data_IF_195226679011
#
_entry.id   IF_195226679011
#
_cell.length_a   1.000
_cell.length_b   1.000
_cell.length_c   1.000
_cell.angle_alpha   90.00
_cell.angle_beta   90.00
_cell.angle_gamma   90.00
#
_symmetry.space_group_name_H-M   'P 1'
#
loop_
_entity.id
_entity.type
_entity.pdbx_description
1 polymer ?
#
# COMPACT_ATOMS: atom_id res chain seq x y z
N UNK A 1 -56.53 -21.40 6.90
CA UNK A 1 -56.99 -19.81 6.61
C UNK A 1 -55.79 -19.48 7.26
N UNK A 2 -54.65 -19.36 7.02
CA UNK A 2 -53.21 -18.41 8.02
C UNK A 2 -53.50 -17.09 7.78
N UNK A 3 -53.18 -16.29 8.68
CA UNK A 3 -52.94 -14.66 8.60
C UNK A 3 -51.27 -14.27 8.78
N UNK A 4 -51.11 -13.81 7.39
CA UNK A 4 -49.38 -13.57 7.24
C UNK A 4 -49.82 -11.91 7.62
N UNK A 5 -48.92 -11.39 8.64
CA UNK A 5 -48.55 -10.25 9.14
C UNK A 5 -47.44 -9.52 8.40
N UNK A 6 -47.89 -8.46 7.49
CA UNK A 6 -47.34 -7.54 7.16
C UNK A 6 -45.72 -6.79 8.09
N UNK A 7 -44.28 -7.06 8.30
CA UNK A 7 -43.62 -5.93 8.77
C UNK A 7 -43.58 -5.08 8.13
N UNK A 8 -44.32 -3.66 8.23
CA UNK A 8 -43.90 -2.53 7.98
C UNK A 8 -42.11 -2.34 8.54
N UNK A 9 -41.37 -1.60 7.42
CA UNK A 9 -39.99 -1.11 7.61
C UNK A 9 -40.28 0.00 8.38
N UNK A 10 -39.27 0.22 8.37
CA UNK A 10 -39.02 1.55 9.32
C UNK A 10 -39.48 3.16 8.42
N UNK A 11 -39.53 3.94 8.77
CA UNK A 11 -40.62 5.16 8.54
C UNK A 11 -39.36 5.71 7.85
N UNK A 12 -40.08 6.55 6.38
CA UNK A 12 -39.44 7.84 5.93
C UNK A 12 -40.00 8.82 6.54
N UNK A 13 -39.25 9.21 7.82
CA UNK A 13 -39.89 10.17 8.28
C UNK A 13 -38.81 11.91 8.63
N UNK A 14 -39.52 12.41 7.33
CA UNK A 14 -39.42 14.04 7.39
C UNK A 14 -38.36 14.77 7.20
N UNK A 15 -37.98 14.71 5.39
CA UNK A 15 -37.65 15.30 4.70
C UNK A 15 -38.37 17.14 5.47
N UNK A 16 -37.79 18.15 5.67
CA UNK A 16 -38.59 19.16 5.90
C UNK A 16 -39.22 20.14 4.71
N UNK A 17 -40.37 20.38 4.70
CA UNK A 17 -41.26 20.35 3.45
C UNK A 17 -40.47 21.99 2.89
N UNK A 18 -40.29 21.54 1.39
CA UNK A 18 -40.53 22.18 0.76
C UNK A 18 -38.88 23.87 -0.11
N UNK A 19 -38.37 23.16 -0.65
CA UNK A 19 -37.33 23.84 -1.26
C UNK A 19 -37.38 23.02 -2.79
N UNK A 20 -37.86 23.83 -4.05
CA UNK A 20 -37.81 22.96 -5.24
C UNK A 20 -36.32 22.68 -5.27
N UNK A 21 -36.23 21.44 -5.66
CA UNK A 21 -34.39 20.81 -5.98
C UNK A 21 -33.89 21.38 -6.55
N UNK A 22 -34.53 22.63 -7.62
CA UNK A 22 -33.44 23.66 -8.45
C UNK A 22 -32.82 24.95 -7.40
N UNK A 23 -33.92 25.12 -6.16
CA UNK A 23 -33.53 26.01 -5.50
C UNK A 23 -32.15 25.50 -4.49
N UNK A 24 -32.27 24.30 -3.67
CA UNK A 24 -31.35 23.64 -3.40
C UNK A 24 -30.09 23.54 -4.34
N UNK A 25 -30.48 22.91 -5.63
CA UNK A 25 -29.44 22.85 -6.17
C UNK A 25 -28.28 24.02 -6.56
N UNK A 26 -29.15 25.55 -6.40
CA UNK A 26 -28.77 26.79 -6.45
C UNK A 26 -27.63 26.93 -5.63
N UNK A 27 -28.22 27.15 -4.51
CA UNK A 27 -27.60 26.74 -2.97
C UNK A 27 -26.74 26.19 -2.96
N UNK A 28 -26.38 25.03 -3.04
CA UNK A 28 -25.38 24.07 -3.15
C UNK A 28 -24.34 24.54 -3.50
N UNK A 29 -24.72 24.54 -4.99
CA UNK A 29 -23.36 25.21 -6.01
C UNK A 29 -22.83 26.01 -5.47
N UNK A 30 -23.50 27.77 -4.91
CA UNK A 30 -22.79 28.19 -3.92
C UNK A 30 -22.42 27.97 -2.26
N UNK A 31 -22.72 27.16 -2.36
CA UNK A 31 -21.90 26.49 -0.78
C UNK A 31 -20.73 25.71 -1.68
N UNK A 32 -20.93 25.03 -2.18
CA UNK A 32 -19.48 24.21 -3.20
C UNK A 32 -18.57 24.83 -3.81
N UNK A 33 -18.52 26.43 -4.29
CA UNK A 33 -18.23 26.62 -5.44
C UNK A 33 -16.49 26.35 -5.09
N UNK A 34 -15.96 26.54 -3.99
CA UNK A 34 -14.24 26.55 -3.78
C UNK A 34 -14.08 25.71 -2.52
N UNK A 35 -15.17 24.43 -2.06
CA UNK A 35 -15.18 23.36 -1.50
C UNK A 35 -14.70 22.20 -1.95
N UNK A 36 -13.37 21.63 -1.33
CA UNK A 36 -13.52 19.93 -1.67
C UNK A 36 -14.63 19.02 -0.98
N UNK A 37 -15.28 18.15 -1.74
CA UNK A 37 -16.25 17.41 -1.55
C UNK A 37 -15.58 16.32 -0.91
N UNK A 38 -16.39 15.43 0.21
CA UNK A 38 -15.61 14.15 0.91
C UNK A 38 -17.06 13.41 0.66
N UNK A 39 -16.90 12.48 0.52
CA UNK A 39 -18.25 11.50 0.40
C UNK A 39 -17.26 9.90 0.60
N UNK A 40 -18.58 9.15 0.39
CA UNK A 40 -17.92 7.58 0.55
C UNK A 40 -18.08 6.48 -1.09
N UNK A 41 -19.05 7.70 -1.70
CA UNK A 41 -19.11 7.29 -3.48
C UNK A 41 -19.16 8.56 -4.54
N UNK A 42 -17.77 8.79 -5.07
CA UNK A 42 -17.84 9.85 -5.27
C UNK A 42 -18.60 9.53 -6.68
N UNK A 43 -18.72 8.67 -7.64
CA UNK A 43 -18.59 8.84 -8.81
C UNK A 43 -20.29 8.89 -8.68
N UNK A 44 -21.37 8.20 -7.67
CA UNK A 44 -23.10 8.55 -7.39
C UNK A 44 -23.23 10.12 -7.25
N UNK A 45 -22.21 10.69 -6.02
CA UNK A 45 -22.48 12.13 -5.78
C UNK A 45 -22.54 12.65 -7.27
N UNK A 46 -21.40 12.82 -7.90
CA UNK A 46 -21.15 13.55 -9.23
C UNK A 46 -22.09 13.40 -10.05
N UNK A 47 -22.68 12.31 -10.27
CA UNK A 47 -23.68 11.77 -10.96
C UNK A 47 -25.11 12.36 -10.72
N UNK A 48 -25.16 12.28 -9.32
CA UNK A 48 -26.70 13.14 -9.21
C UNK A 48 -26.11 14.93 -9.29
N UNK A 49 -25.08 15.50 -9.10
CA UNK A 49 -24.63 17.01 -9.07
C UNK A 49 -24.81 17.60 -10.63
N UNK A 50 -23.92 16.47 -11.31
CA UNK A 50 -23.88 16.71 -12.69
C UNK A 50 -25.50 17.21 -13.27
N UNK A 51 -26.47 15.75 -13.28
CA UNK A 51 -27.94 16.11 -13.70
C UNK A 51 -28.19 17.39 -13.55
N UNK A 52 -28.34 18.14 -12.46
CA UNK A 52 -28.66 19.47 -12.07
C UNK A 52 -27.79 20.79 -12.68
N UNK A 53 -26.50 20.33 -13.00
CA UNK A 53 -25.39 21.36 -13.95
C UNK A 53 -25.40 21.68 -12.72
N UNK A 54 -24.73 21.14 -11.22
CA UNK A 54 -23.83 21.85 -10.47
C UNK A 54 -22.59 20.87 -11.13
N UNK A 55 -21.39 21.75 -10.71
CA UNK A 55 -20.59 21.48 -11.25
C UNK A 55 -19.06 21.96 -9.98
N UNK A 56 -18.65 20.86 -9.19
CA UNK A 56 -17.53 20.84 -8.54
C UNK A 56 -15.81 21.76 -8.91
N UNK A 57 -15.71 22.92 -8.45
CA UNK A 57 -14.15 23.43 -8.81
C UNK A 57 -13.11 22.25 -8.25
N UNK A 58 -13.30 21.08 -7.64
CA UNK A 58 -11.89 20.01 -7.26
C UNK A 58 -12.95 19.03 -7.42
N UNK A 59 -11.82 17.72 -7.92
CA UNK A 59 -12.70 16.58 -7.90
C UNK A 59 -13.17 16.13 -6.33
N UNK A 60 -13.82 14.81 -6.29
CA UNK A 60 -14.70 14.72 -4.97
C UNK A 60 -13.29 13.99 -4.39
N UNK A 61 -13.09 13.92 -2.98
CA UNK A 61 -12.15 12.44 -2.60
C UNK A 61 -13.65 11.57 -2.00
N UNK A 62 -13.03 10.57 -2.56
CA UNK A 62 -13.56 9.13 -1.51
C UNK A 62 -12.90 8.88 -0.97
N UNK A 63 -13.65 9.01 0.26
CA UNK A 63 -12.81 8.54 1.96
C UNK A 63 -12.99 6.44 1.86
N UNK A 64 -13.53 5.93 0.95
CA UNK A 64 -13.45 4.25 0.80
C UNK A 64 -12.59 4.06 -0.01
N UNK A 65 -11.84 4.86 -0.54
CA UNK A 65 -10.59 4.96 -2.06
C UNK A 65 -9.71 5.39 -0.78
N UNK A 66 -9.43 6.29 -0.57
CA UNK A 66 -8.48 7.11 0.73
C UNK A 66 -7.93 5.84 2.05
N UNK A 67 -9.53 5.53 2.10
CA UNK A 67 -9.14 4.51 3.42
C UNK A 67 -8.66 3.21 3.16
N UNK A 68 -9.30 2.76 2.06
CA UNK A 68 -7.96 1.19 1.19
C UNK A 68 -6.96 1.30 1.21
N UNK A 69 -6.24 2.78 0.75
CA UNK A 69 -5.16 2.79 0.08
C UNK A 69 -4.04 2.90 1.69
N UNK A 70 -4.70 3.84 3.25
CA UNK A 70 -4.05 4.09 4.26
C UNK A 70 -4.14 2.93 5.43
N UNK A 71 -4.95 2.20 5.13
CA UNK A 71 -4.75 1.07 5.90
C UNK A 71 -5.05 -0.15 5.57
N UNK A 72 -4.02 -0.69 5.02
CA UNK A 72 -3.65 -2.46 4.87
C UNK A 72 -4.05 -3.55 5.65
N UNK A 73 -4.75 -4.35 5.04
CA UNK A 73 -6.02 -5.63 5.64
C UNK A 73 -6.97 -4.76 5.94
N UNK A 74 -7.86 -3.94 5.37
CA UNK A 74 -8.95 -3.77 5.65
C UNK A 74 -10.25 -5.00 5.79
N UNK A 75 -10.83 -4.95 6.00
CA UNK A 75 -11.68 -6.34 5.59
C UNK A 75 -12.66 -5.66 4.61
N UNK A 76 -13.42 -4.53 4.42
CA UNK A 76 -13.85 -3.70 3.48
C UNK A 76 -14.09 -2.51 3.68
N UNK A 77 -14.07 -1.83 2.63
CA UNK A 77 -13.94 0.25 2.70
C UNK A 77 -15.15 0.41 3.15
N UNK A 78 -16.14 0.15 3.74
CA UNK A 78 -16.97 0.71 4.29
C UNK A 78 -17.37 1.44 5.76
N UNK A 79 -17.78 2.53 5.82
CA UNK A 79 -17.79 3.12 7.03
C UNK A 79 -17.91 2.30 8.08
N UNK A 80 -18.67 1.42 8.61
CA UNK A 80 -18.66 0.62 9.59
C UNK A 80 -16.79 0.06 10.01
N UNK A 81 -16.67 -0.30 9.17
CA UNK A 81 -15.09 -0.89 9.21
C UNK A 81 -13.92 0.26 9.00
N UNK A 82 -14.12 1.35 8.12
CA UNK A 82 -12.94 2.26 8.71
C UNK A 82 -13.03 2.91 9.89
N UNK A 83 -14.22 3.23 10.48
CA UNK A 83 -14.53 3.77 11.35
C UNK A 83 -13.97 2.34 13.25
N UNK A 84 -13.98 1.50 12.98
CA UNK A 84 -13.41 0.37 13.64
C UNK A 84 -11.70 0.44 13.41
N UNK A 85 -11.41 0.65 12.63
CA UNK A 85 -10.15 0.36 12.09
C UNK A 85 -9.44 1.59 12.70
N UNK A 86 -10.36 2.72 12.55
CA UNK A 86 -9.13 4.29 13.30
C UNK A 86 -10.16 4.33 14.64
N UNK A 87 -10.58 3.32 15.32
CA UNK A 87 -10.65 3.94 16.46
C UNK A 87 -11.75 4.60 16.88
N UNK A 88 -12.61 4.94 15.94
CA UNK A 88 -13.88 6.28 16.49
C UNK A 88 -14.55 5.80 16.89
N UNK A 89 -15.01 6.68 18.27
CA UNK A 89 -16.31 6.44 19.01
C UNK A 89 -16.57 5.81 18.15
N UNK A 90 -18.10 5.30 19.20
CA UNK A 90 -19.58 5.15 18.87
C UNK A 90 -20.49 6.42 19.31
N UNK A 91 -20.85 6.39 17.81
CA UNK A 91 -22.11 7.79 17.74
C UNK A 91 -23.27 7.61 17.39
N UNK A 92 -24.85 8.62 17.51
CA UNK A 92 -25.93 8.63 16.87
C UNK A 92 -25.91 9.34 15.64
N UNK A 93 -24.86 9.97 15.59
CA UNK A 93 -24.80 10.79 14.64
C UNK A 93 -24.79 10.37 12.93
N UNK A 94 -25.26 11.52 11.99
CA UNK A 94 -25.79 10.96 10.47
C UNK A 94 -24.10 10.08 9.85
N UNK A 95 -24.46 9.48 8.64
CA UNK A 95 -23.73 9.47 7.59
C UNK A 95 -22.53 10.07 7.20
N UNK A 96 -23.16 11.86 6.85
CA UNK A 96 -22.06 12.77 6.28
C UNK A 96 -21.11 13.02 7.65
N UNK A 97 -21.80 13.32 9.45
CA UNK A 97 -20.57 13.43 10.21
C UNK A 97 -19.85 11.75 10.33
N UNK A 98 -20.36 10.83 9.95
CA UNK A 98 -19.52 9.33 10.42
C UNK A 98 -17.95 10.03 8.86
N UNK A 99 -18.47 10.11 7.99
CA UNK A 99 -17.47 9.97 7.19
C UNK A 99 -16.85 11.90 7.42
N UNK A 100 -16.92 12.80 7.69
CA UNK A 100 -16.17 13.79 8.43
C UNK A 100 -15.25 13.22 9.33
N UNK A 101 -15.82 12.66 9.91
CA UNK A 101 -14.37 11.63 11.31
C UNK A 101 -13.55 11.02 10.61
N UNK A 102 -14.07 10.25 9.61
CA UNK A 102 -13.10 9.64 8.80
C UNK A 102 -12.24 10.06 8.36
N UNK A 103 -12.78 11.28 7.68
CA UNK A 103 -11.64 11.78 6.93
C UNK A 103 -10.52 12.63 7.78
N UNK A 104 -10.77 13.08 8.74
CA UNK A 104 -10.23 13.98 9.98
C UNK A 104 -8.79 12.78 10.08
N UNK A 105 -9.64 11.84 10.75
CA UNK A 105 -8.65 10.28 11.19
C UNK A 105 -7.68 10.30 10.15
N UNK A 106 -7.94 10.16 8.83
CA UNK A 106 -6.92 10.00 7.90
C UNK A 106 -5.87 11.09 7.55
N UNK A 107 -6.64 12.15 8.10
CA UNK A 107 -5.69 13.74 7.38
C UNK A 107 -4.64 13.27 8.86
N UNK A 108 -5.15 12.77 9.82
CA UNK A 108 -4.14 12.74 10.95
C UNK A 108 -3.00 11.97 10.56
N UNK A 109 -3.77 10.77 10.44
CA UNK A 109 -2.24 9.31 10.05
C UNK A 109 -1.83 9.89 8.74
N UNK A 110 -2.24 10.81 7.72
CA UNK A 110 -1.36 11.20 6.66
C UNK A 110 -0.45 11.94 7.32
N UNK A 111 -0.36 13.03 8.03
CA UNK A 111 0.38 13.76 8.84
C UNK A 111 1.61 12.98 9.51
N UNK A 112 1.52 11.66 10.03
CA UNK A 112 2.53 11.29 10.63
C UNK A 112 3.43 10.46 9.88
N UNK A 113 3.20 10.60 8.17
CA UNK A 113 3.83 9.91 7.64
C UNK A 113 5.62 10.96 7.30
N UNK A 114 6.41 10.44 7.01
CA UNK A 114 7.71 10.96 6.78
C UNK A 114 8.01 12.27 5.10
N UNK A 115 8.43 13.33 5.39
CA UNK A 115 8.25 13.77 3.70
C UNK A 115 8.52 12.94 2.68
N UNK A 116 9.50 12.22 2.88
CA UNK A 116 9.75 11.43 1.46
C UNK A 116 8.93 9.85 1.37
N UNK A 117 8.06 9.10 2.27
CA UNK A 117 7.01 8.61 2.24
C UNK A 117 5.79 9.38 1.60
N UNK A 118 5.31 10.57 2.13
CA UNK A 118 4.71 11.30 1.18
C UNK A 118 4.52 11.95 -0.31
N UNK A 119 6.22 12.14 -0.08
CA UNK A 119 6.33 12.75 -1.54
C UNK A 119 6.22 11.23 -2.42
N UNK A 120 6.78 10.25 -2.58
CA UNK A 120 6.32 8.69 -3.00
C UNK A 120 5.05 8.51 -3.46
N UNK A 121 4.02 8.48 -2.22
CA UNK A 121 2.75 8.75 -2.21
C UNK A 121 2.32 9.48 -3.12
N UNK A 122 2.71 10.89 -3.00
CA UNK A 122 1.93 12.14 -3.93
C UNK A 122 2.65 11.65 -5.38
N UNK A 123 3.62 11.50 -5.77
CA UNK A 123 3.74 10.84 -6.89
C UNK A 123 3.02 10.09 -7.32
N UNK A 124 2.80 8.95 -6.88
CA UNK A 124 2.67 7.88 -7.70
C UNK A 124 0.81 7.80 -7.44
N UNK A 125 0.22 9.05 -6.25
CA UNK A 125 -1.26 8.84 -6.42
C UNK A 125 -1.17 10.07 -7.57
N UNK A 126 -0.43 10.47 -8.14
CA UNK A 126 -0.68 11.71 -9.19
C UNK A 126 -0.73 10.85 -10.38
N UNK A 127 -0.12 9.86 -10.47
CA UNK A 127 0.42 9.25 -11.64
C UNK A 127 -0.92 8.27 -12.00
N UNK A 128 -1.22 7.76 -10.66
CA UNK A 128 -2.46 7.10 -10.88
C UNK A 128 -3.96 7.89 -11.17
N UNK A 129 -3.52 9.45 -11.13
CA UNK A 129 -4.28 10.31 -11.24
C UNK A 129 -5.70 10.05 -10.46
N UNK A 130 -5.01 9.65 -9.03
CA UNK A 130 -6.52 9.52 -8.00
C UNK A 130 -6.66 11.36 -7.40
N UNK A 131 -7.78 11.24 -7.22
CA UNK A 131 -8.32 12.49 -6.83
C UNK A 131 -7.81 13.27 -5.30
N UNK A 132 -7.38 12.51 -4.85
CA UNK A 132 -6.61 12.90 -3.40
C UNK A 132 -5.22 12.96 -3.33
N UNK A 133 -4.56 12.80 -4.51
CA UNK A 133 -3.34 13.02 -4.22
C UNK A 133 -2.31 14.54 -4.13
N UNK A 134 -3.60 15.42 -4.08
CA UNK A 134 -2.92 16.42 -3.60
C UNK A 134 -2.52 16.28 -1.75
N UNK A 135 -3.80 15.48 -1.09
CA UNK A 135 -3.34 15.73 -0.03
C UNK A 135 -2.37 14.83 0.93
N UNK A 136 -1.04 14.37 -0.07
CA UNK A 136 0.10 13.56 -0.12
C UNK A 136 1.27 14.77 -0.11
N UNK A 137 0.53 15.77 -0.98
CA UNK A 137 1.99 16.84 -1.12
C UNK A 137 2.43 17.48 -0.50
N UNK A 138 3.82 17.30 0.52
CA UNK A 138 4.47 17.62 1.22
C UNK A 138 4.38 19.05 1.80
N UNK A 139 4.47 19.15 3.13
CA UNK A 139 3.95 20.49 3.46
C UNK A 139 5.40 21.49 2.63
N UNK A 140 5.70 22.37 2.21
CA UNK A 140 6.96 22.66 1.29
C UNK A 140 7.36 24.20 2.33
N UNK A 141 7.31 23.64 3.83
CA UNK A 141 7.53 24.46 4.62
C UNK A 141 8.96 23.79 5.54
N UNK A 142 10.14 23.61 4.65
CA UNK A 142 11.46 24.57 5.31
C UNK A 142 12.01 24.58 4.03
N UNK A 143 12.22 25.76 3.79
CA UNK A 143 13.21 26.68 3.23
C UNK A 143 14.23 26.37 3.86
N UNK A 144 15.26 25.33 3.99
CA UNK A 144 16.63 25.33 4.59
C UNK A 144 16.90 26.25 3.81
N UNK A 145 17.52 27.49 4.07
CA UNK A 145 17.90 28.52 3.77
C UNK A 145 19.82 28.61 4.59
N UNK A 146 20.51 27.37 3.44
CA UNK A 146 21.45 27.15 3.19
C UNK A 146 21.88 26.02 2.25
N UNK A 147 23.19 26.39 1.62
CA UNK A 147 23.46 25.72 0.72
C UNK A 147 23.93 24.26 1.10
N UNK A 148 22.59 23.61 1.17
CA UNK A 148 22.84 22.36 0.77
C UNK A 148 22.79 21.55 -0.48
N UNK A 149 23.84 21.33 -0.81
CA UNK A 149 23.96 20.68 -2.29
C UNK A 149 22.16 19.74 -1.92
N UNK A 150 21.29 19.71 -3.79
CA UNK A 150 20.41 19.22 -3.76
C UNK A 150 21.15 17.37 -3.70
N UNK A 151 20.88 17.11 -2.79
CA UNK A 151 20.95 15.21 -2.88
C UNK A 151 20.52 15.13 -4.21
N UNK A 152 20.20 14.33 -4.79
CA UNK A 152 19.30 13.86 -5.90
C UNK A 152 18.79 13.06 -4.85
N UNK A 153 17.48 13.38 -4.59
CA UNK A 153 16.57 12.06 -3.56
C UNK A 153 16.84 10.75 -4.48
N UNK A 154 17.68 10.18 -4.03
CA UNK A 154 18.07 8.47 -4.04
C UNK A 154 16.78 7.93 -3.53
N UNK A 155 15.75 7.91 -4.71
CA UNK A 155 14.26 6.82 -4.76
C UNK A 155 14.98 5.45 -5.02
N UNK A 156 14.71 4.88 -3.89
CA UNK A 156 14.97 3.29 -3.30
C UNK A 156 14.90 2.85 -4.97
N UNK A 157 14.04 2.99 -5.70
CA UNK A 157 13.93 2.38 -7.36
C UNK A 157 15.33 2.89 -7.98
N UNK A 158 15.60 3.92 -7.97
CA UNK A 158 16.80 4.60 -8.79
C UNK A 158 18.56 3.79 -8.42
N UNK A 159 18.05 3.61 -6.74
CA UNK A 159 19.25 3.01 -6.14
C UNK A 159 20.09 1.67 -7.05
N UNK A 160 19.33 1.06 -8.23
CA UNK A 160 19.42 0.20 -9.06
C UNK A 160 20.59 0.98 -10.41
N UNK A 161 20.35 2.04 -10.60
CA UNK A 161 20.90 2.82 -11.23
C UNK A 161 22.25 3.77 -10.99
N UNK A 162 22.14 3.63 -9.76
CA UNK A 162 23.50 4.48 -9.35
C UNK A 162 24.77 3.16 -9.44
N UNK A 163 25.99 3.69 -9.93
CA UNK A 163 27.25 3.24 -9.87
C UNK A 163 27.30 2.34 -8.31
N UNK A 164 27.29 1.24 -8.07
CA UNK A 164 27.43 1.20 -6.84
C UNK A 164 28.93 1.09 -7.02
N UNK A 165 30.07 1.11 -6.27
CA UNK A 165 31.68 0.75 -6.74
C UNK A 165 31.44 -0.74 -6.63
N UNK A 166 31.82 -1.44 -7.92
CA UNK A 166 31.92 -2.60 -8.36
C UNK A 166 32.43 -3.60 -6.95
N UNK A 167 31.78 -4.33 -6.51
CA UNK A 167 32.20 -5.00 -5.80
C UNK A 167 34.06 -5.71 -6.05
N UNK A 168 35.16 -5.42 -5.26
CA UNK A 168 36.32 -5.81 -5.47
C UNK A 168 36.59 -7.45 -6.53
N UNK A 169 36.91 -7.53 -7.50
CA UNK A 169 36.86 -8.38 -8.34
C UNK A 169 37.37 -9.73 -7.09
N UNK A 170 36.61 -11.08 -7.67
CA UNK A 170 37.06 -11.60 -6.54
C UNK A 170 38.33 -12.45 -6.74
N UNK A 171 39.29 -12.44 -6.22
CA UNK A 171 40.24 -13.31 -6.22
C UNK A 171 39.78 -15.05 -5.92
N UNK A 172 40.28 -15.52 -6.90
CA UNK A 172 40.58 -16.77 -6.43
C UNK A 172 40.98 -17.50 -5.59
N UNK A 173 40.30 -18.42 -4.56
CA UNK A 173 41.00 -18.26 -3.45
C UNK A 173 42.17 -19.56 -3.79
N UNK A 174 42.28 -20.19 -5.02
CA UNK A 174 43.66 -21.08 -4.90
C UNK A 174 43.31 -22.33 -4.72
N UNK A 175 42.01 -22.88 -3.85
CA UNK A 175 41.41 -24.14 -3.73
C UNK A 175 41.22 -24.69 -5.12
N UNK A 176 41.21 -25.87 -5.51
CA UNK A 176 40.79 -27.19 -6.40
C UNK A 176 40.41 -28.29 -5.43
N UNK A 177 40.01 -28.32 -4.03
CA UNK A 177 39.27 -29.10 -4.17
C UNK A 177 37.70 -29.30 -4.61
N UNK A 178 37.39 -30.57 -4.65
CA UNK A 178 36.14 -31.25 -4.44
C UNK A 178 35.11 -30.60 -3.18
N UNK A 179 34.10 -30.33 -3.74
CA UNK A 179 33.02 -29.57 -2.43
C UNK A 179 32.51 -30.95 -2.21
N UNK A 180 32.62 -31.18 -0.69
CA UNK A 180 32.15 -32.47 -0.14
C UNK A 180 30.87 -32.59 -0.26
N UNK A 181 30.55 -34.45 -0.55
CA UNK A 181 28.69 -34.57 -0.88
C UNK A 181 27.82 -34.56 0.49
N UNK A 182 28.53 -33.90 1.56
CA UNK A 182 27.89 -33.93 3.05
C UNK A 182 27.71 -32.51 2.86
N UNK A 183 28.60 -31.43 2.42
CA UNK A 183 28.75 -29.68 2.55
C UNK A 183 27.48 -29.10 2.67
N UNK A 184 26.54 -29.56 1.84
CA UNK A 184 24.88 -28.87 1.74
C UNK A 184 24.73 -29.48 2.93
N UNK A 185 24.58 -30.55 3.04
CA UNK A 185 23.61 -31.05 4.13
C UNK A 185 23.69 -30.59 5.55
N UNK A 186 25.52 -30.55 5.91
CA UNK A 186 25.99 -29.58 6.58
C UNK A 186 25.34 -28.65 6.92
N UNK A 187 25.19 -27.84 6.18
CA UNK A 187 24.39 -26.25 6.05
C UNK A 187 23.21 -25.75 5.73
N UNK A 188 22.87 -26.46 5.00
CA UNK A 188 20.87 -26.32 4.92
C UNK A 188 20.18 -27.45 5.24
N UNK A 189 20.63 -28.75 5.72
CA UNK A 189 20.00 -30.25 6.27
C UNK A 189 19.45 -29.69 7.43
N UNK A 190 18.81 -31.09 7.89
CA UNK A 190 17.90 -30.95 9.00
C UNK A 190 19.49 -30.65 10.35
N UNK A 191 18.80 -29.52 11.14
CA UNK A 191 20.03 -29.03 12.29
C UNK A 191 20.79 -28.65 11.43
N UNK A 192 21.06 -28.45 10.71
CA UNK A 192 22.73 -27.89 9.64
C UNK A 192 22.77 -26.27 10.25
N UNK A 193 24.23 -25.88 9.84
CA UNK A 193 24.43 -24.17 10.31
C UNK A 193 23.33 -23.17 10.35
N UNK A 194 22.81 -23.43 9.17
CA UNK A 194 21.99 -21.98 8.80
C UNK A 194 20.80 -21.98 9.71
N UNK A 195 20.14 -23.10 10.84
CA UNK A 195 18.90 -23.73 11.44
C UNK A 195 19.55 -22.83 12.83
N UNK A 196 20.67 -22.88 13.15
CA UNK A 196 21.31 -22.07 14.23
C UNK A 196 21.28 -20.84 14.07
N UNK A 197 21.60 -19.87 12.90
CA UNK A 197 22.10 -19.06 12.83
C UNK A 197 21.00 -17.80 12.78
N UNK A 198 19.96 -18.37 11.66
CA UNK A 198 19.19 -17.82 11.04
C UNK A 198 17.63 -18.52 12.03
N UNK A 199 17.12 -17.41 12.82
CA UNK A 199 16.11 -17.50 13.69
C UNK A 199 14.43 -17.72 12.68
N UNK A 200 14.21 -18.69 12.55
CA UNK A 200 12.73 -19.36 11.80
C UNK A 200 13.18 -19.76 10.65
N UNK A 201 14.51 -19.99 10.67
CA UNK A 201 15.09 -20.95 9.01
C UNK A 201 14.09 -22.23 9.26
N UNK A 202 13.65 -22.43 8.16
CA UNK A 202 12.75 -23.39 7.29
C UNK A 202 13.48 -24.25 6.41
N UNK A 203 13.83 -25.46 6.63
CA UNK A 203 14.39 -26.24 5.51
C UNK A 203 13.83 -26.62 4.59
N UNK A 204 13.95 -26.42 3.41
CA UNK A 204 13.95 -26.38 2.20
C UNK A 204 14.21 -27.57 1.10
N UNK A 205 13.43 -28.45 0.74
CA UNK A 205 14.01 -29.99 0.43
C UNK A 205 14.52 -29.65 -1.18
N UNK A 206 13.56 -28.60 -1.60
CA UNK A 206 13.76 -28.02 -3.28
C UNK A 206 15.47 -27.21 -3.05
N UNK A 207 15.63 -26.22 -2.46
CA UNK A 207 16.91 -25.53 -1.83
C UNK A 207 18.09 -26.30 -1.47
N UNK A 208 17.73 -27.81 -0.83
CA UNK A 208 18.75 -28.67 -0.45
C UNK A 208 19.38 -28.85 -2.14
N UNK A 209 18.40 -29.89 -2.91
CA UNK A 209 18.54 -30.48 -4.12
C UNK A 209 19.18 -29.39 -5.20
N UNK A 210 18.71 -27.86 -5.07
CA UNK A 210 19.31 -27.39 -5.71
C UNK A 210 21.18 -27.28 -5.50
N UNK A 211 21.20 -26.85 -4.20
CA UNK A 211 22.52 -26.37 -3.87
C UNK A 211 23.65 -27.49 -4.00
N UNK A 212 22.85 -28.95 -3.72
CA UNK A 212 23.44 -30.32 -4.16
C UNK A 212 24.02 -30.40 -5.67
N UNK A 213 22.74 -29.95 -6.68
CA UNK A 213 23.13 -29.67 -8.01
C UNK A 213 23.98 -28.77 -8.33
N UNK A 214 24.23 -27.43 -7.82
CA UNK A 214 25.52 -27.01 -8.13
C UNK A 214 26.62 -27.09 -7.64
N UNK A 215 26.67 -27.49 -6.25
CA UNK A 215 28.34 -28.37 -5.62
C UNK A 215 28.40 -29.57 -7.22
N UNK A 216 27.51 -30.44 -7.60
CA UNK A 216 27.87 -31.12 -8.68
C UNK A 216 28.35 -30.41 -9.45
N UNK A 217 27.95 -29.59 -10.42
CA UNK A 217 28.33 -28.71 -11.10
C UNK A 217 29.17 -28.15 -11.04
N UNK A 218 29.87 -27.66 -10.25
CA UNK A 218 30.83 -27.04 -10.01
C UNK A 218 32.40 -28.17 -9.91
N UNK A 219 32.28 -29.12 -9.47
CA UNK A 219 33.03 -29.91 -9.45
C UNK A 219 32.74 -30.76 -10.66
N UNK A 220 32.30 -30.75 -11.41
CA UNK A 220 32.76 -31.15 -13.01
C UNK A 220 32.82 -30.47 -13.57
N UNK A 221 33.00 -28.73 -13.05
CA UNK A 221 33.66 -27.84 -14.32
C UNK A 221 32.72 -27.67 -15.06
N UNK A 222 31.30 -27.75 -14.76
CA UNK A 222 30.01 -28.25 -15.63
C UNK A 222 29.46 -26.97 -15.76
N UNK A 223 28.19 -26.70 -16.47
CA UNK A 223 27.20 -25.71 -16.28
C UNK A 223 25.89 -26.37 -16.27
N UNK A 224 25.04 -25.53 -15.41
CA UNK A 224 24.01 -26.13 -14.46
C UNK A 224 23.02 -24.44 -14.85
N UNK A 225 21.66 -25.18 -15.76
CA UNK A 225 20.47 -24.44 -15.54
C UNK A 225 19.05 -25.07 -14.61
N UNK A 226 18.93 -23.81 -13.88
CA UNK A 226 17.89 -24.12 -12.43
C UNK A 226 17.00 -22.98 -13.03
N UNK A 227 15.40 -24.02 -13.03
CA UNK A 227 14.25 -22.76 -13.11
C UNK A 227 14.04 -23.76 -11.33
N UNK A 228 13.62 -22.84 -10.40
CA UNK A 228 12.93 -22.83 -9.15
C UNK A 228 11.88 -21.78 -8.96
N UNK A 229 10.91 -22.12 -8.03
CA UNK A 229 9.89 -21.11 -7.84
C UNK A 229 10.35 -19.75 -6.79
N UNK A 230 8.86 -18.76 -6.89
CA UNK A 230 9.61 -17.87 -5.93
C UNK A 230 9.77 -18.37 -4.12
N UNK A 231 10.43 -17.63 -3.42
CA UNK A 231 10.69 -18.26 -2.15
C UNK A 231 11.21 -19.76 -1.59
N UNK A 232 11.66 -20.55 -3.09
CA UNK A 232 12.65 -21.33 -2.67
C UNK A 232 14.03 -21.13 -2.16
N UNK A 233 14.29 -20.10 -2.35
CA UNK A 233 15.76 -19.66 -1.63
C UNK A 233 17.37 -19.99 -2.62
N UNK A 234 16.76 -19.53 -4.01
CA UNK A 234 17.72 -20.21 -4.77
C UNK A 234 19.11 -19.44 -4.68
N UNK A 235 18.74 -17.63 -3.97
CA UNK A 235 20.18 -16.90 -3.88
C UNK A 235 21.13 -17.88 -3.32
N UNK A 236 20.81 -18.47 -1.84
CA UNK A 236 21.32 -18.78 -1.30
C UNK A 236 21.95 -20.69 -1.64
N UNK A 237 21.49 -21.57 -2.49
CA UNK A 237 21.29 -22.47 -2.87
C UNK A 237 22.29 -22.30 -3.99
N UNK A 238 22.60 -21.25 -4.56
CA UNK A 238 23.98 -20.43 -4.90
C UNK A 238 25.32 -20.53 -4.41
N UNK A 239 25.09 -19.75 -3.42
CA UNK A 239 26.34 -19.48 -2.63
C UNK A 239 26.98 -20.54 -1.55
N UNK A 240 25.97 -21.60 -0.84
CA UNK A 240 26.49 -22.38 -0.21
C UNK A 240 27.22 -23.17 -0.54
N UNK A 241 27.43 -24.01 -1.75
CA UNK A 241 28.80 -24.95 -2.21
C UNK A 241 30.17 -24.19 -2.17
#
# INVERSE_FOLDING_TARGET
MSSAGTRRGPGCSSLPAGGRWADIARDLRELLCDKTVVTRDADAVLAVLAADGVRLSAPAIDVAALGALMIPGLPAPDVPSLRESLGLPATDQDEAQHIADIFEALLVRIAEYDDLTLDRLHLHATEAEWPFAPLFAPARNVRLRGDIPVRRLDLPELQFLRDRPREEELEPTGSIEDIADSAVQEILGPGGSLSGIISGFERRVQQEQMAEAVAHAINESGQLLVEAGTGTGKSLAYLVP
#
